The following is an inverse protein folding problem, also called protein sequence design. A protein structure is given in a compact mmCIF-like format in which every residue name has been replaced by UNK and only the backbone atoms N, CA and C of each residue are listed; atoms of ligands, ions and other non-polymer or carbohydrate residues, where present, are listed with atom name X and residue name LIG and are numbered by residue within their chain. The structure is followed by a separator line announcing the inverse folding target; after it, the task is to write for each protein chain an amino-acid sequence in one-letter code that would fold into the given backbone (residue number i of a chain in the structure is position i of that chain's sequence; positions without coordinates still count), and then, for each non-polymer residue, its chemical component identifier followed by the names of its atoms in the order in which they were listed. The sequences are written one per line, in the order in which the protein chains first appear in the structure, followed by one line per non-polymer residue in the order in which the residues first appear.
data_IF_578763969912
#
_entry.id   IF_578763969912
#
_cell.length_a   1.000
_cell.length_b   1.000
_cell.length_c   1.000
_cell.angle_alpha   90.00
_cell.angle_beta   90.00
_cell.angle_gamma   90.00
#
_symmetry.space_group_name_H-M   'P 1'
#
loop_
_entity.id
_entity.type
_entity.pdbx_description
1 polymer ?
#
# COMPACT_ATOMS: atom_id res chain seq x y z
N UNK A 1 4.34 -0.64 -14.07
CA UNK A 1 5.82 -0.60 -14.45
C UNK A 1 5.82 -1.68 -15.23
N UNK A 2 7.00 -1.62 -16.11
CA UNK A 2 7.23 -3.29 -16.67
C UNK A 2 8.90 -3.00 -16.86
N UNK A 3 9.61 -4.03 -16.17
CA UNK A 3 10.96 -4.19 -15.87
C UNK A 3 11.44 -4.85 -16.94
N UNK A 4 12.22 -3.83 -17.96
CA UNK A 4 13.00 -4.64 -18.96
C UNK A 4 14.39 -4.82 -19.18
N UNK A 5 14.63 -4.39 -17.64
CA UNK A 5 16.40 -5.02 -17.60
C UNK A 5 16.76 -4.68 -15.82
N UNK A 6 16.53 -5.72 -15.22
CA UNK A 6 16.68 -5.61 -13.67
C UNK A 6 18.05 -5.17 -12.86
N UNK A 7 18.76 -5.50 -13.62
CA UNK A 7 20.32 -4.68 -12.55
C UNK A 7 20.05 -3.21 -12.88
N UNK A 8 19.81 -2.73 -14.03
CA UNK A 8 19.63 -1.27 -14.06
C UNK A 8 18.53 -0.61 -13.04
N UNK A 9 17.28 -1.48 -13.67
CA UNK A 9 16.49 -1.11 -12.39
C UNK A 9 16.92 -1.68 -10.78
N UNK A 10 17.38 -2.63 -10.31
CA UNK A 10 18.51 -2.22 -8.98
C UNK A 10 19.00 -1.37 -8.72
N UNK A 11 19.43 -0.86 -9.44
CA UNK A 11 20.57 0.18 -9.40
C UNK A 11 20.04 1.27 -9.41
N UNK A 12 18.82 1.58 -9.94
CA UNK A 12 18.58 2.67 -9.78
C UNK A 12 17.45 2.70 -8.66
N UNK A 13 17.16 1.96 -7.68
CA UNK A 13 16.52 2.21 -6.19
C UNK A 13 17.17 2.88 -5.45
N UNK A 14 16.54 3.81 -4.70
CA UNK A 14 16.61 4.90 -3.79
C UNK A 14 17.15 4.05 -2.56
N UNK A 15 18.52 4.06 -1.88
CA UNK A 15 18.91 3.85 -0.61
C UNK A 15 18.62 4.75 0.93
N UNK A 16 17.33 4.58 1.08
CA UNK A 16 16.70 5.58 2.18
C UNK A 16 17.83 5.35 3.30
N UNK A 17 19.32 4.81 3.30
CA UNK A 17 19.95 4.41 4.90
C UNK A 17 20.42 6.16 4.48
N UNK A 18 20.61 6.83 3.42
CA UNK A 18 20.85 7.92 3.25
C UNK A 18 20.46 9.00 4.70
N UNK A 19 19.22 8.74 4.92
CA UNK A 19 17.99 9.14 5.84
C UNK A 19 18.60 8.91 7.54
N UNK A 20 19.34 8.11 7.56
CA UNK A 20 20.11 6.86 8.80
C UNK A 20 20.38 8.56 9.98
N UNK A 21 19.86 8.01 10.85
CA UNK A 21 20.12 9.81 11.80
C UNK A 21 19.55 10.54 12.32
N UNK A 22 18.69 10.74 10.77
CA UNK A 22 17.87 12.48 10.92
C UNK A 22 16.57 11.65 11.56
N UNK A 23 15.73 10.81 12.01
CA UNK A 23 14.80 10.50 13.05
C UNK A 23 14.93 10.22 14.94
N UNK A 24 16.46 10.82 14.67
CA UNK A 24 16.84 11.11 16.14
C UNK A 24 17.37 9.36 16.61
N UNK A 25 16.86 9.38 18.34
CA UNK A 25 17.70 7.96 18.75
C UNK A 25 16.58 7.37 19.12
N UNK A 26 15.70 6.54 17.56
CA UNK A 26 14.70 5.92 17.54
C UNK A 26 15.06 4.83 16.34
N UNK A 27 14.93 3.54 15.48
CA UNK A 27 14.41 2.73 15.17
C UNK A 27 13.76 3.24 13.79
N UNK A 28 13.23 4.36 13.77
CA UNK A 28 12.28 4.90 12.48
C UNK A 28 13.03 4.82 10.95
N UNK A 29 12.48 4.42 10.11
CA UNK A 29 13.05 4.48 8.79
C UNK A 29 11.78 4.48 7.85
N UNK A 30 12.83 4.81 6.89
CA UNK A 30 11.43 5.33 5.70
C UNK A 30 10.85 3.55 5.24
N UNK A 31 9.36 3.84 4.87
CA UNK A 31 8.94 2.75 4.13
C UNK A 31 8.80 3.05 2.67
N UNK A 32 8.78 2.13 1.27
CA UNK A 32 8.46 2.21 0.26
C UNK A 32 6.78 1.97 0.72
N UNK A 33 6.70 2.82 -0.64
CA UNK A 33 5.20 3.28 -1.08
C UNK A 33 4.96 2.13 -2.73
N UNK A 34 4.10 1.29 -2.83
CA UNK A 34 4.00 0.17 -3.72
C UNK A 34 3.26 0.93 -5.17
N UNK A 35 2.42 1.61 -4.58
CA UNK A 35 1.47 2.21 -5.26
C UNK A 35 0.71 3.31 -4.98
N UNK A 36 0.30 4.65 -5.39
CA UNK A 36 -0.66 5.73 -5.39
C UNK A 36 -1.67 6.05 -6.42
N UNK A 37 -2.23 6.55 -6.11
CA UNK A 37 -3.20 7.07 -7.03
C UNK A 37 -4.27 8.49 -6.12
N UNK A 38 -3.78 9.76 -6.42
CA UNK A 38 -4.22 10.88 -6.12
C UNK A 38 -6.02 11.18 -6.83
N UNK A 39 -6.68 11.61 -6.86
CA UNK A 39 -8.10 11.80 -7.08
C UNK A 39 -8.70 12.80 -6.32
N UNK A 40 -8.98 14.17 -6.86
CA UNK A 40 -9.51 14.92 -6.30
C UNK A 40 -9.51 15.18 -4.76
N UNK A 41 -8.14 15.55 -4.41
CA UNK A 41 -7.44 15.59 -3.23
C UNK A 41 -7.78 14.45 -2.39
N UNK A 42 -8.02 13.41 -2.92
CA UNK A 42 -8.62 12.13 -2.04
C UNK A 42 -6.61 10.84 -2.36
N UNK A 43 -6.59 10.49 -1.79
CA UNK A 43 -5.47 9.35 -1.94
C UNK A 43 -5.71 7.67 -1.76
N UNK A 44 -6.01 7.23 -2.51
CA UNK A 44 -5.22 5.67 -2.51
C UNK A 44 -4.22 5.41 -2.61
N UNK A 45 -3.78 4.42 -0.98
CA UNK A 45 -2.59 3.86 -1.16
C UNK A 45 -2.06 2.45 -1.47
N UNK A 46 -1.31 1.69 -2.25
CA UNK A 46 -1.59 0.37 -2.32
C UNK A 46 0.25 -0.19 -1.51
N UNK A 47 -0.42 -1.48 -0.96
CA UNK A 47 1.00 -1.92 -0.57
C UNK A 47 0.11 -3.45 -0.81
N UNK A 48 1.79 -3.93 -1.57
CA UNK A 48 1.93 -5.46 -2.08
C UNK A 48 1.94 -6.21 -1.10
N UNK A 49 1.98 -7.56 -0.90
CA UNK A 49 2.79 -8.55 0.19
C UNK A 49 2.79 -9.79 -0.27
N UNK A 50 3.73 -10.37 -0.16
CA UNK A 50 4.04 -11.83 -0.74
C UNK A 50 3.24 -12.97 0.02
N UNK A 51 2.57 -13.65 -0.29
CA UNK A 51 1.33 -14.52 0.67
C UNK A 51 1.44 -14.67 1.76
N UNK A 52 2.74 -15.19 1.89
CA UNK A 52 3.06 -15.39 3.62
C UNK A 52 3.23 -14.46 4.24
N UNK A 53 4.02 -13.39 3.88
CA UNK A 53 4.58 -11.83 4.36
C UNK A 53 3.56 -11.05 5.69
N UNK A 54 4.20 -11.44 6.77
CA UNK A 54 3.15 -10.57 7.98
C UNK A 54 2.83 -8.91 7.89
N UNK A 55 1.82 -8.39 7.66
CA UNK A 55 1.95 -6.81 8.30
C UNK A 55 2.46 -6.26 9.26
N UNK A 56 3.66 -5.49 9.39
CA UNK A 56 4.47 -5.40 10.65
C UNK A 56 3.63 -4.52 11.27
N UNK A 57 4.21 -4.45 12.64
CA UNK A 57 3.41 -3.36 13.32
C UNK A 57 3.47 -1.80 13.13
N UNK A 58 4.89 -1.74 12.66
CA UNK A 58 5.45 -0.45 12.50
C UNK A 58 4.46 0.31 10.81
N UNK A 59 4.40 -0.76 9.65
CA UNK A 59 3.63 -0.75 8.90
C UNK A 59 1.88 -0.49 8.88
N UNK A 60 1.06 -1.52 10.18
CA UNK A 60 -0.21 -1.28 10.36
C UNK A 60 -0.33 0.12 11.06
N UNK A 61 0.79 0.57 12.13
CA UNK A 61 0.69 1.80 12.50
C UNK A 61 0.63 3.48 11.50
N UNK A 62 1.54 2.86 10.64
CA UNK A 62 1.68 3.82 9.18
C UNK A 62 0.21 3.98 8.37
N UNK A 63 0.16 2.48 8.06
CA UNK A 63 -1.18 2.79 7.13
C UNK A 63 -2.55 3.18 7.61
N UNK A 64 -2.63 2.66 9.50
CA UNK A 64 -3.55 3.49 10.19
C UNK A 64 -3.85 5.20 9.72
N UNK A 65 -2.15 5.57 10.25
CA UNK A 65 -2.56 6.68 10.28
C UNK A 65 -2.46 7.38 8.92
N UNK A 66 -2.21 6.96 8.32
CA UNK A 66 -2.53 7.12 6.29
C UNK A 66 -4.35 7.56 6.39
N UNK A 67 -4.85 6.09 6.45
CA UNK A 67 -6.65 5.99 7.07
C UNK A 67 -7.17 7.26 8.02
N UNK A 68 -6.64 7.30 8.68
CA UNK A 68 -7.38 8.60 9.56
C UNK A 68 -7.26 9.88 9.32
N UNK A 69 -6.27 10.09 8.74
CA UNK A 69 -6.28 11.62 7.85
C UNK A 69 -6.91 11.63 6.37
N UNK A 70 -7.88 10.87 6.35
CA UNK A 70 -9.36 10.41 5.25
C UNK A 70 -8.51 10.19 3.70
N UNK A 71 -7.41 9.14 4.08
CA UNK A 71 -6.73 8.67 2.43
C UNK A 71 -7.52 6.65 2.86
N UNK A 72 -7.51 6.33 1.57
CA UNK A 72 -8.14 4.55 1.85
C UNK A 72 -6.51 3.91 1.39
N UNK A 73 -6.20 3.04 2.15
CA UNK A 73 -5.04 2.09 2.08
C UNK A 73 -5.42 0.67 1.86
N UNK A 74 -5.11 0.35 0.66
CA UNK A 74 -5.26 -1.39 0.32
C UNK A 74 -3.80 -2.14 0.61
N UNK A 75 -3.94 -2.92 1.40
CA UNK A 75 -2.71 -3.93 1.21
C UNK A 75 -3.56 -5.32 1.02
N UNK A 76 -2.50 -5.91 -0.06
CA UNK A 76 -2.84 -6.87 -0.80
C UNK A 76 -2.37 -8.23 -0.53
N UNK A 77 -2.20 -9.47 -0.46
CA UNK A 77 -1.29 -10.59 -0.58
C UNK A 77 -1.67 -11.65 -1.70
N UNK A 78 -0.41 -11.92 -2.41
CA UNK A 78 -0.69 -12.12 -3.71
C UNK A 78 0.31 -13.44 -3.72
N UNK A 79 0.73 -14.38 -4.78
CA UNK A 79 1.59 -14.97 -5.30
C UNK A 79 1.40 -15.02 -6.80
N UNK A 80 2.22 -13.65 -7.44
CA UNK A 80 2.22 -13.34 -8.39
C UNK A 80 0.93 -12.27 -9.18
N UNK A 81 0.13 -12.97 -9.92
CA UNK A 81 -1.26 -12.12 -10.14
C UNK A 81 -2.49 -12.84 -9.33
N UNK A 82 -1.93 -14.31 -8.20
CA UNK A 82 -3.36 -14.87 -7.62
C UNK A 82 -3.63 -14.16 -6.24
N UNK A 83 -4.03 -12.98 -6.64
CA UNK A 83 -4.61 -12.38 -5.01
C UNK A 83 -5.24 -13.55 -4.08
N UNK A 84 -5.15 -12.98 -2.77
CA UNK A 84 -5.64 -14.59 -1.95
C UNK A 84 -6.49 -13.84 -0.96
N UNK A 85 -5.99 -12.42 -0.61
CA UNK A 85 -6.85 -11.72 0.55
C UNK A 85 -6.29 -10.59 0.30
N UNK A 86 -7.30 -9.40 1.20
CA UNK A 86 -6.47 -7.93 1.08
C UNK A 86 -7.58 -7.60 2.25
N UNK A 87 -6.83 -6.35 2.61
CA UNK A 87 -7.48 -5.44 3.56
C UNK A 87 -7.24 -4.01 3.44
N UNK A 88 -8.64 -3.22 3.29
CA UNK A 88 -9.23 -1.78 2.85
C UNK A 88 -9.11 -1.12 4.59
N UNK A 89 -8.14 -0.20 4.58
CA UNK A 89 -7.96 0.66 5.72
C UNK A 89 -8.77 1.90 5.35
N UNK A 90 -9.76 2.41 5.84
CA UNK A 90 -9.93 3.28 6.08
C UNK A 90 -10.21 4.42 7.24
N UNK A 91 -10.88 5.67 7.17
CA UNK A 91 -10.90 6.49 8.47
C UNK A 91 -12.09 5.82 9.40
N UNK A 92 -11.46 5.39 11.25
CA UNK A 92 -12.44 4.77 11.54
C UNK A 92 -12.45 3.20 11.70
N UNK A 93 -11.68 2.64 10.49
CA UNK A 93 -11.37 1.49 11.25
C UNK A 93 -11.03 0.57 9.54
N UNK A 94 -10.77 -0.62 9.96
CA UNK A 94 -10.42 -1.44 8.44
C UNK A 94 -11.80 -2.43 8.15
N UNK A 95 -11.57 -3.27 6.65
CA UNK A 95 -12.32 -4.44 6.01
C UNK A 95 -11.44 -5.31 5.73
N UNK A 96 -11.41 -6.66 6.04
CA UNK A 96 -10.74 -7.81 5.44
C UNK A 96 -11.86 -8.39 4.60
N UNK A 97 -10.89 -9.17 3.46
CA UNK A 97 -11.26 -9.47 2.54
C UNK A 97 -10.53 -10.89 2.79
N UNK A 98 -11.57 -12.07 2.70
CA UNK A 98 -10.18 -13.84 2.73
C UNK A 98 -11.22 -14.82 3.03
N UNK A 99 -11.16 -15.27 1.94
CA UNK A 99 -10.57 -15.16 0.93
C UNK A 99 -10.91 -14.18 -0.58
N UNK A 100 -9.85 -13.62 -0.86
CA UNK A 100 -9.97 -12.57 -2.31
C UNK A 100 -9.94 -13.00 -3.26
N UNK A 101 -9.98 -12.79 -4.70
CA UNK A 101 -9.39 -12.68 -5.93
C UNK A 101 -8.85 -11.35 -6.16
N UNK A 102 -8.68 -11.45 -7.77
CA UNK A 102 -7.89 -10.14 -8.15
C UNK A 102 -9.20 -9.44 -8.82
N UNK A 103 -10.33 -10.07 -9.28
CA UNK A 103 -11.40 -9.43 -9.45
C UNK A 103 -12.06 -8.59 -8.68
N UNK A 104 -11.74 -9.37 -7.19
CA UNK A 104 -12.76 -8.54 -5.90
C UNK A 104 -11.79 -7.03 -5.98
N UNK A 105 -10.28 -7.43 -6.06
CA UNK A 105 -9.23 -6.15 -5.53
C UNK A 105 -9.36 -5.00 -7.08
N UNK A 106 -9.90 -5.55 -7.64
CA UNK A 106 -10.09 -4.22 -9.09
C UNK A 106 -11.17 -3.75 -8.73
N UNK A 107 -12.50 -4.42 -8.63
CA UNK A 107 -13.80 -4.29 -7.99
C UNK A 107 -13.80 -3.06 -6.73
N UNK A 108 -13.27 -3.51 -5.80
CA UNK A 108 -12.97 -2.38 -4.71
C UNK A 108 -11.92 -1.30 -5.20
N UNK A 109 -11.08 -1.39 -6.30
CA UNK A 109 -10.41 0.01 -6.37
C UNK A 109 -11.27 0.61 -7.53
N UNK A 110 -11.92 0.09 -8.00
CA UNK A 110 -13.13 0.76 -9.48
C UNK A 110 -14.08 1.52 -8.47
N UNK A 111 -14.82 0.95 -7.36
CA UNK A 111 -15.60 1.42 -6.07
C UNK A 111 -15.01 2.74 -5.69
N UNK A 112 -13.89 2.75 -5.11
CA UNK A 112 -13.28 4.01 -4.72
C UNK A 112 -13.12 4.64 -5.18
N UNK A 113 -12.97 4.42 -6.88
CA UNK A 113 -12.42 5.63 -7.85
C UNK A 113 -13.76 6.36 -8.33
N UNK A 114 -14.86 5.37 -7.91
CA UNK A 114 -16.39 6.08 -8.65
C UNK A 114 -17.23 6.43 -7.26
N UNK A 115 -16.46 6.29 -5.88
CA UNK A 115 -16.79 7.15 -5.10
C UNK A 115 -16.37 8.58 -4.35
N UNK A 116 -14.69 8.44 -4.74
CA UNK A 116 -14.31 10.07 -5.30
C UNK A 116 -15.16 10.80 -6.17
N UNK A 117 -15.75 10.09 -6.97
CA UNK A 117 -16.48 11.13 -8.07
C UNK A 117 -17.62 11.85 -7.79
N UNK A 118 -18.05 11.80 -6.32
CA UNK A 118 -19.23 12.59 -6.02
C UNK A 118 -18.85 14.01 -5.41
N UNK A 119 -18.86 15.30 -6.24
CA UNK A 119 -18.92 16.52 -5.44
C UNK A 119 -19.26 16.45 -3.61
#
# INVERSE_FOLDING_TARGET
MTINDLDKFIASLPDWAILNGCFGDTKIRPTDIDGMVERNGKCLFLEHKGRRASLSKAQARAFRSLAEQGNTVITFWSEGEDVQRFRVDYRGGFKMFDPATLDDLRDIVSRWFSSVNSP
#
